data_IF_939415428181
#
_entry.id   IF_939415428181
#
_cell.length_a   1.000
_cell.length_b   1.000
_cell.length_c   1.000
_cell.angle_alpha   90.00
_cell.angle_beta   90.00
_cell.angle_gamma   90.00
#
_symmetry.space_group_name_H-M   'P 1'
#
loop_
_entity.id
_entity.type
_entity.pdbx_description
1 polymer ?
#
# COMPACT_ATOMS: atom_id res chain seq x y z
N UNK A 1 -66.31 26.52 46.43
CA UNK A 1 -66.65 26.78 45.23
C UNK A 1 -65.17 26.80 44.59
N UNK A 2 -65.11 25.74 43.41
CA UNK A 2 -63.73 25.31 42.73
C UNK A 2 -63.60 26.39 41.37
N UNK A 3 -63.07 27.40 41.31
CA UNK A 3 -62.30 28.11 40.55
C UNK A 3 -62.52 27.68 39.03
N UNK A 4 -62.85 27.49 37.92
CA UNK A 4 -63.06 27.25 36.89
C UNK A 4 -61.92 27.10 36.01
N UNK A 5 -61.10 28.09 36.10
CA UNK A 5 -59.75 28.67 35.25
C UNK A 5 -58.82 27.67 36.23
N UNK A 6 -58.82 26.64 36.92
CA UNK A 6 -57.82 25.40 37.59
C UNK A 6 -58.05 24.61 36.80
N UNK A 7 -59.06 23.81 36.31
CA UNK A 7 -59.77 22.88 35.53
C UNK A 7 -59.15 23.33 34.54
N UNK A 8 -59.48 23.95 33.59
CA UNK A 8 -58.88 24.48 32.19
C UNK A 8 -57.47 24.24 32.60
N UNK A 9 -56.60 24.92 33.40
CA UNK A 9 -55.51 25.25 33.08
C UNK A 9 -54.73 23.73 33.08
N UNK A 10 -55.49 22.54 34.00
CA UNK A 10 -54.90 21.56 33.77
C UNK A 10 -54.69 20.75 33.22
N UNK A 11 -56.45 20.78 32.27
CA UNK A 11 -56.63 20.08 31.11
C UNK A 11 -55.61 20.49 29.64
N UNK A 12 -55.16 21.43 29.56
CA UNK A 12 -54.07 22.28 28.73
C UNK A 12 -52.43 21.42 29.27
N UNK A 13 -52.74 21.65 30.59
CA UNK A 13 -51.25 20.34 30.26
C UNK A 13 -51.27 19.26 30.49
N UNK A 14 -52.19 18.42 30.25
CA UNK A 14 -52.34 17.38 30.14
C UNK A 14 -52.23 17.03 28.65
N UNK A 15 -53.42 17.86 28.06
CA UNK A 15 -52.88 17.81 26.11
C UNK A 15 -51.47 17.87 25.85
N UNK A 16 -51.04 19.11 26.72
CA UNK A 16 -49.58 19.51 25.87
C UNK A 16 -48.85 18.26 26.49
N UNK A 17 -48.87 17.64 27.42
CA UNK A 17 -47.67 16.58 27.91
C UNK A 17 -48.15 15.14 27.07
N UNK A 18 -49.69 14.54 26.21
CA UNK A 18 -49.62 13.89 25.69
C UNK A 18 -49.43 14.44 23.47
N UNK A 19 -49.29 15.43 23.65
CA UNK A 19 -48.31 16.14 22.18
C UNK A 19 -46.99 15.80 22.14
N UNK A 20 -46.50 15.77 23.18
CA UNK A 20 -45.07 15.64 23.43
C UNK A 20 -44.45 14.41 24.18
N UNK A 21 -44.94 13.07 23.81
CA UNK A 21 -44.59 11.74 23.35
C UNK A 21 -43.59 11.40 22.53
N UNK A 22 -42.59 11.51 22.77
CA UNK A 22 -41.58 11.09 21.10
C UNK A 22 -42.23 9.97 20.75
N UNK A 23 -43.36 10.17 19.40
CA UNK A 23 -43.57 9.02 18.74
C UNK A 23 -42.06 7.89 18.86
N UNK A 24 -41.68 7.09 19.03
CA UNK A 24 -41.03 6.01 18.79
C UNK A 24 -40.69 6.20 17.21
N UNK A 25 -39.99 6.53 17.00
CA UNK A 25 -39.27 6.54 15.51
C UNK A 25 -38.69 5.22 15.51
N UNK A 26 -40.00 4.28 15.14
CA UNK A 26 -39.76 3.12 14.76
C UNK A 26 -38.25 3.17 13.43
N UNK A 27 -37.54 2.76 14.38
CA UNK A 27 -36.43 2.99 13.22
C UNK A 27 -36.29 1.87 11.78
N UNK A 28 -36.22 2.12 11.29
CA UNK A 28 -36.59 1.57 9.46
C UNK A 28 -35.10 0.74 9.65
N UNK A 29 -35.32 -0.82 9.21
CA UNK A 29 -34.53 -1.86 8.64
C UNK A 29 -33.99 -0.97 7.38
N UNK A 30 -32.26 -0.89 7.71
CA UNK A 30 -31.46 -0.39 6.60
C UNK A 30 -30.38 -1.16 6.21
N UNK A 31 -30.09 -1.50 4.99
CA UNK A 31 -28.55 -2.23 4.49
C UNK A 31 -28.00 -1.14 4.17
N UNK A 32 -26.68 -1.09 4.24
CA UNK A 32 -25.61 -0.37 3.68
C UNK A 32 -24.60 -0.82 2.87
N UNK A 33 -24.18 -0.50 2.30
CA UNK A 33 -22.57 -0.93 1.60
C UNK A 33 -21.67 0.24 1.25
N UNK A 34 -20.38 0.03 0.84
CA UNK A 34 -19.53 1.38 0.31
C UNK A 34 -20.20 1.77 -1.30
N UNK A 35 -20.03 3.11 -0.87
CA UNK A 35 -20.23 3.54 -2.16
C UNK A 35 -19.62 3.02 -3.45
N UNK A 36 -20.13 2.93 -4.50
CA UNK A 36 -19.39 2.50 -6.12
C UNK A 36 -19.82 3.25 -7.08
N UNK A 37 -19.03 3.18 -8.42
CA UNK A 37 -18.31 1.93 -8.47
C UNK A 37 -17.00 1.98 -7.75
N UNK A 38 -16.48 0.51 -7.56
CA UNK A 38 -15.09 0.21 -6.63
C UNK A 38 -13.83 0.08 -7.67
N UNK A 39 -12.64 0.45 -7.92
CA UNK A 39 -12.09 -0.04 -9.19
C UNK A 39 -10.64 -0.30 -8.40
N UNK A 40 -10.54 -2.18 -8.97
CA UNK A 40 -9.81 -2.63 -7.87
C UNK A 40 -8.88 -3.58 -8.96
N UNK A 41 -7.26 -3.89 -9.06
CA UNK A 41 -6.53 -4.78 -10.14
C UNK A 41 -6.70 -6.12 -10.05
N UNK A 42 -6.25 -6.81 -11.20
CA UNK A 42 -6.54 -8.25 -11.21
C UNK A 42 -5.28 -9.14 -10.43
N UNK A 43 -5.74 -9.50 -9.59
CA UNK A 43 -4.98 -10.16 -8.48
C UNK A 43 -4.59 -9.69 -7.04
N UNK A 44 -5.27 -8.65 -6.74
CA UNK A 44 -5.38 -7.72 -5.87
C UNK A 44 -6.35 -8.41 -4.79
N UNK A 45 -6.98 -7.35 -3.90
CA UNK A 45 -8.20 -7.90 -2.73
C UNK A 45 -9.22 -6.63 -2.72
N UNK A 46 -10.44 -7.47 -2.59
CA UNK A 46 -10.93 -6.26 -2.05
C UNK A 46 -12.07 -7.05 -1.07
N UNK A 47 -12.79 -5.88 0.01
CA UNK A 47 -13.85 -6.15 1.12
C UNK A 47 -14.96 -5.07 0.93
N UNK A 48 -15.93 -5.68 0.92
CA UNK A 48 -17.02 -5.23 1.00
C UNK A 48 -18.03 -5.43 1.99
N UNK A 49 -17.98 -4.42 2.73
CA UNK A 49 -18.70 -4.74 3.80
C UNK A 49 -20.53 -4.09 3.81
N UNK A 50 -20.79 -4.78 4.79
CA UNK A 50 -22.82 -4.54 4.83
C UNK A 50 -22.90 -4.69 5.59
N UNK A 51 -23.60 -3.12 6.56
CA UNK A 51 -24.04 -2.53 7.84
C UNK A 51 -25.66 -2.71 7.85
N UNK A 52 -26.04 -3.07 8.70
CA UNK A 52 -27.74 -2.87 9.10
C UNK A 52 -27.60 -1.81 10.48
N UNK A 53 -28.79 -1.27 9.91
CA UNK A 53 -29.39 0.22 10.79
C UNK A 53 -29.51 -0.79 12.47
N UNK A 54 -29.91 -1.60 12.52
CA UNK A 54 -30.18 -2.73 13.66
C UNK A 54 -29.38 -3.94 14.08
N UNK A 55 -29.06 -4.01 15.54
CA UNK A 55 -28.09 -5.07 15.92
C UNK A 55 -28.67 -6.33 15.68
N UNK A 56 -30.36 -6.68 15.26
CA UNK A 56 -30.77 -7.94 14.69
C UNK A 56 -30.70 -8.58 13.66
N UNK A 57 -29.50 -8.64 13.04
CA UNK A 57 -29.53 -8.91 11.27
C UNK A 57 -29.42 -10.45 11.87
N UNK A 58 -30.49 -11.15 11.52
CA UNK A 58 -30.42 -12.95 11.37
C UNK A 58 -29.01 -13.08 10.65
N UNK A 59 -28.39 -12.64 9.89
CA UNK A 59 -27.66 -13.36 8.87
C UNK A 59 -27.07 -11.79 7.82
N UNK A 60 -26.46 -12.18 6.70
CA UNK A 60 -25.76 -12.05 5.44
C UNK A 60 -25.55 -12.60 4.82
N UNK A 61 -26.52 -12.25 3.17
CA UNK A 61 -25.96 -13.10 2.25
C UNK A 61 -25.24 -12.21 1.03
N UNK A 62 -24.77 -12.80 0.37
CA UNK A 62 -24.20 -11.67 -0.56
C UNK A 62 -24.16 -12.57 -2.03
N UNK A 63 -24.50 -11.80 -3.20
CA UNK A 63 -24.74 -12.15 -4.55
C UNK A 63 -23.98 -11.40 -5.41
N UNK A 64 -24.00 -11.98 -6.97
CA UNK A 64 -23.10 -11.03 -8.02
C UNK A 64 -23.76 -10.95 -8.79
N UNK A 65 -24.30 -10.43 -9.98
CA UNK A 65 -24.74 -9.47 -11.29
C UNK A 65 -23.60 -9.93 -11.87
N UNK A 66 -22.76 -10.64 -12.75
CA UNK A 66 -21.64 -10.67 -13.41
C UNK A 66 -21.62 -9.99 -14.35
N UNK A 67 -20.42 -8.79 -14.57
CA UNK A 67 -20.47 -7.58 -15.51
C UNK A 67 -20.61 -8.76 -16.85
N UNK A 68 -20.45 -9.70 -17.26
CA UNK A 68 -20.04 -10.69 -18.60
C UNK A 68 -21.96 -10.88 -18.22
N UNK A 69 -22.93 -11.19 -17.83
CA UNK A 69 -23.71 -11.53 -17.48
C UNK A 69 -25.32 -10.78 -16.43
N UNK A 70 -25.38 -9.50 -16.88
CA UNK A 70 -25.88 -8.66 -15.84
C UNK A 70 -27.64 -9.74 -15.16
N UNK A 71 -27.98 -10.23 -16.28
CA UNK A 71 -29.58 -10.83 -15.78
C UNK A 71 -29.35 -11.63 -14.59
N UNK A 72 -28.17 -12.15 -14.32
CA UNK A 72 -27.66 -13.52 -13.65
C UNK A 72 -27.26 -13.28 -12.12
N UNK A 73 -28.21 -13.64 -11.51
CA UNK A 73 -27.68 -13.73 -9.98
C UNK A 73 -27.28 -14.54 -9.57
N UNK A 74 -25.58 -14.46 -9.27
CA UNK A 74 -24.83 -15.55 -8.39
C UNK A 74 -24.95 -15.42 -7.43
N UNK A 75 -25.31 -16.76 -6.59
CA UNK A 75 -24.99 -16.26 -5.11
C UNK A 75 -23.60 -17.11 -4.38
N UNK A 76 -23.11 -16.24 -3.67
CA UNK A 76 -21.93 -16.42 -3.69
C UNK A 76 -21.49 -17.51 -2.32
N UNK A 77 -22.10 -16.31 -0.77
CA UNK A 77 -21.72 -16.82 0.57
C UNK A 77 -23.20 -16.37 1.03
N UNK A 78 -23.21 -16.91 2.34
CA UNK A 78 -24.33 -17.05 3.37
C UNK A 78 -24.11 -17.27 4.41
N UNK A 79 -24.27 -16.16 5.76
CA UNK A 79 -23.83 -16.42 6.80
C UNK A 79 -24.50 -17.93 7.34
N UNK A 80 -25.21 -17.96 6.97
CA UNK A 80 -26.50 -18.84 7.72
C UNK A 80 -26.89 -20.08 6.74
N UNK A 81 -26.87 -20.20 6.01
CA UNK A 81 -26.47 -21.41 4.88
C UNK A 81 -25.60 -21.64 4.19
N UNK A 82 -25.08 -23.20 4.55
CA UNK A 82 -23.79 -23.35 3.38
C UNK A 82 -23.89 -23.56 2.50
N UNK A 83 -24.88 -23.92 1.72
CA UNK A 83 -25.52 -24.53 0.55
C UNK A 83 -26.00 -23.01 -0.41
N UNK A 84 -26.09 -22.16 0.18
CA UNK A 84 -26.37 -20.78 -0.62
C UNK A 84 -25.21 -20.57 -1.91
N UNK A 85 -24.45 -21.44 -1.74
CA UNK A 85 -22.89 -20.92 -2.93
C UNK A 85 -23.24 -21.14 -4.14
N UNK A 86 -22.94 -21.51 -5.13
CA UNK A 86 -22.75 -21.81 -6.25
C UNK A 86 -22.05 -22.35 -6.71
N UNK A 87 -21.57 -23.33 -7.47
CA UNK A 87 -21.16 -24.43 -7.89
C UNK A 87 -20.08 -23.97 -8.16
N UNK A 88 -19.52 -22.50 -9.00
CA UNK A 88 -18.42 -21.90 -9.49
C UNK A 88 -18.03 -21.02 -8.53
N UNK A 89 -18.42 -21.08 -6.93
CA UNK A 89 -17.51 -20.25 -6.19
C UNK A 89 -16.83 -21.87 -5.07
N UNK A 90 -17.17 -22.85 -5.47
CA UNK A 90 -17.05 -23.77 -4.54
C UNK A 90 -14.83 -23.69 -4.14
N UNK A 91 -14.94 -23.80 -5.21
CA UNK A 91 -13.21 -23.93 -5.33
C UNK A 91 -12.90 -22.92 -4.23
N UNK A 92 -13.27 -21.49 -4.82
CA UNK A 92 -12.85 -20.76 -4.45
C UNK A 92 -13.29 -20.29 -2.51
N UNK A 93 -14.59 -20.27 -2.26
CA UNK A 93 -14.81 -20.84 -0.60
C UNK A 93 -13.60 -21.83 -0.12
N UNK A 94 -14.17 -22.97 -0.20
CA UNK A 94 -13.63 -24.66 0.33
C UNK A 94 -12.02 -24.68 0.31
N UNK A 95 -11.86 -24.60 -0.77
CA UNK A 95 -10.18 -25.33 -1.14
C UNK A 95 -9.45 -23.99 -0.85
N UNK A 96 -9.52 -23.00 -2.01
CA UNK A 96 -8.52 -21.51 -2.13
C UNK A 96 -8.66 -20.60 -1.10
N UNK A 97 -9.97 -20.71 0.06
CA UNK A 97 -10.14 -19.88 0.92
C UNK A 97 -9.89 -18.07 0.50
N UNK A 98 -10.16 -18.14 -0.94
CA UNK A 98 -10.32 -16.67 -1.96
C UNK A 98 -11.16 -15.65 -1.08
N UNK A 99 -12.47 -16.46 -1.13
CA UNK A 99 -13.88 -15.58 -0.40
C UNK A 99 -14.20 -16.18 0.80
N UNK A 100 -14.32 -15.31 1.92
CA UNK A 100 -15.08 -15.66 3.03
C UNK A 100 -15.51 -14.28 3.62
N UNK A 101 -16.64 -14.74 4.14
CA UNK A 101 -17.94 -13.93 5.05
C UNK A 101 -16.94 -13.57 6.37
N UNK A 102 -16.58 -12.25 7.05
CA UNK A 102 -15.99 -11.91 8.02
C UNK A 102 -17.57 -11.17 9.21
N UNK A 103 -17.96 -11.37 10.39
CA UNK A 103 -19.24 -11.26 11.02
C UNK A 103 -18.17 -10.02 11.67
N UNK A 104 -18.40 -8.48 11.91
CA UNK A 104 -17.44 -7.83 12.69
C UNK A 104 -18.54 -6.99 13.63
N UNK A 105 -19.02 -7.82 14.78
CA UNK A 105 -20.06 -7.39 15.38
C UNK A 105 -21.37 -7.66 15.39
N UNK A 106 -22.17 -7.14 15.79
CA UNK A 106 -24.00 -7.61 15.37
C UNK A 106 -24.53 -7.20 14.10
N UNK A 107 -24.43 -6.10 13.96
CA UNK A 107 -24.85 -5.71 12.45
C UNK A 107 -23.77 -5.29 11.29
N UNK A 108 -22.60 -6.03 11.67
CA UNK A 108 -22.22 -5.68 10.06
C UNK A 108 -21.21 -7.00 10.14
N UNK A 109 -21.72 -7.15 8.54
CA UNK A 109 -20.44 -8.30 7.83
C UNK A 109 -19.67 -7.97 6.46
N UNK A 110 -18.29 -8.49 6.42
CA UNK A 110 -17.70 -8.30 5.37
C UNK A 110 -17.02 -9.30 4.63
N UNK A 111 -17.60 -9.01 3.31
CA UNK A 111 -17.08 -10.19 2.09
C UNK A 111 -15.59 -9.94 1.63
N UNK A 112 -14.76 -10.79 2.14
CA UNK A 112 -13.45 -10.71 1.25
C UNK A 112 -13.26 -11.59 0.13
N UNK A 113 -12.73 -10.93 -0.93
CA UNK A 113 -12.14 -11.60 -1.99
C UNK A 113 -11.27 -11.21 -2.29
N UNK A 114 -9.88 -12.47 -2.28
CA UNK A 114 -8.71 -12.16 -2.25
C UNK A 114 -8.55 -12.94 -4.04
N UNK A 115 -7.10 -12.64 -4.57
CA UNK A 115 -7.20 -12.55 -6.26
C UNK A 115 -8.28 -12.60 -7.03
N UNK A 116 -8.63 -11.30 -7.18
CA UNK A 116 -9.44 -11.02 -7.89
C UNK A 116 -9.25 -11.28 -9.73
N UNK A 117 -10.35 -11.80 -10.43
CA UNK A 117 -10.10 -11.92 -11.64
C UNK A 117 -11.13 -11.52 -12.44
N UNK A 118 -10.95 -10.70 -13.83
CA UNK A 118 -11.54 -9.77 -14.79
C UNK A 118 -13.21 -10.45 -14.61
N UNK A 119 -13.54 -11.67 -13.99
CA UNK A 119 -14.54 -12.19 -14.21
C UNK A 119 -15.58 -11.63 -12.72
N UNK A 120 -14.77 -11.17 -11.67
CA UNK A 120 -14.94 -10.78 -10.60
C UNK A 120 -15.87 -9.44 -10.59
N UNK A 121 -15.86 -8.84 -11.85
CA UNK A 121 -16.33 -7.70 -12.40
C UNK A 121 -17.97 -7.52 -11.62
N UNK A 122 -18.67 -7.01 -11.26
CA UNK A 122 -20.05 -6.96 -11.48
C UNK A 122 -20.64 -6.18 -10.33
N UNK A 123 -21.97 -6.29 -10.12
CA UNK A 123 -23.20 -5.67 -9.19
C UNK A 123 -22.92 -6.50 -8.06
N UNK A 124 -22.32 -6.63 -6.65
CA UNK A 124 -22.33 -7.02 -5.60
C UNK A 124 -23.79 -6.46 -4.81
N UNK A 125 -24.50 -7.31 -4.39
CA UNK A 125 -25.44 -7.41 -3.73
C UNK A 125 -25.41 -8.20 -2.10
N UNK A 126 -25.37 -7.09 -1.00
CA UNK A 126 -25.88 -7.80 -0.25
C UNK A 126 -27.17 -7.83 0.46
N UNK A 127 -27.39 -8.70 1.13
CA UNK A 127 -29.00 -9.19 1.34
C UNK A 127 -29.39 -9.38 3.23
N UNK A 128 -29.71 -9.09 3.80
CA UNK A 128 -30.44 -9.02 5.14
C UNK A 128 -31.50 -9.95 5.68
N UNK A 129 -31.52 -10.77 5.76
CA UNK A 129 -33.15 -11.76 5.64
C UNK A 129 -33.96 -10.91 6.78
N UNK A 130 -35.39 -10.65 6.20
CA UNK A 130 -35.87 -10.78 7.34
C UNK A 130 -36.41 -11.79 8.33
N UNK A 131 -36.31 -11.09 9.70
CA UNK A 131 -36.73 -11.79 10.68
C UNK A 131 -38.00 -11.35 11.62
N UNK A 132 -38.78 -10.04 10.98
CA UNK A 132 -39.66 -10.01 11.74
C UNK A 132 -41.21 -9.94 10.71
N UNK A 133 -42.17 -9.80 11.60
CA UNK A 133 -43.62 -10.25 10.80
C UNK A 133 -43.68 -9.65 9.73
N UNK A 134 -43.28 -7.74 9.93
CA UNK A 134 -43.54 -6.55 8.91
C UNK A 134 -42.46 -6.32 8.58
N UNK A 135 -42.78 -6.21 6.89
CA UNK A 135 -41.48 -5.65 5.98
C UNK A 135 -41.31 -4.03 6.24
N UNK A 136 -40.61 -3.14 6.97
CA UNK A 136 -40.21 -1.88 7.03
C UNK A 136 -38.85 -1.73 6.61
N UNK A 137 -38.52 -0.84 5.67
CA UNK A 137 -37.27 -0.75 5.42
C UNK A 137 -36.96 -1.56 4.21
N UNK A 138 -35.29 -1.58 3.78
CA UNK A 138 -34.08 -2.11 3.11
C UNK A 138 -33.95 -3.07 3.57
N UNK A 139 -33.67 -4.15 2.72
CA UNK A 139 -33.02 -5.33 2.78
C UNK A 139 -32.20 -5.80 2.32
N UNK A 140 -31.93 -5.10 0.98
CA UNK A 140 -30.33 -5.23 0.36
C UNK A 140 -30.28 -3.62 -0.23
N UNK A 141 -28.73 -3.81 -0.14
CA UNK A 141 -28.06 -2.94 -0.99
C UNK A 141 -26.88 -3.64 -1.94
N UNK A 142 -26.82 -2.38 -2.78
CA UNK A 142 -25.63 -3.11 -3.74
C UNK A 142 -24.30 -2.06 -4.22
N UNK A 143 -23.31 -2.62 -4.71
CA UNK A 143 -22.20 -2.34 -5.15
C UNK A 143 -21.59 -2.50 -5.88
N UNK A 144 -21.18 -1.60 -7.12
CA UNK A 144 -20.51 -1.99 -8.47
C UNK A 144 -18.58 -2.36 -8.39
N UNK A 145 -18.59 -3.31 -8.54
CA UNK A 145 -16.83 -3.59 -8.35
C UNK A 145 -16.22 -3.74 -9.71
N UNK A 146 -15.28 -2.93 -10.44
CA UNK A 146 -14.88 -3.30 -11.69
C UNK A 146 -13.50 -3.73 -11.18
N UNK A 147 -12.94 -4.87 -12.33
CA UNK A 147 -11.62 -5.23 -12.10
C UNK A 147 -11.03 -4.82 -13.43
N UNK A 148 -9.92 -4.33 -13.29
CA UNK A 148 -9.13 -3.70 -14.19
C UNK A 148 -7.65 -4.65 -14.55
N UNK A 149 -6.82 -4.00 -15.42
CA UNK A 149 -5.41 -4.76 -15.60
C UNK A 149 -4.63 -4.06 -14.93
N UNK A 150 -3.63 -4.88 -14.65
CA UNK A 150 -2.33 -4.22 -13.58
C UNK A 150 -1.11 -3.61 -14.77
N UNK A 151 -1.63 -2.42 -15.10
CA UNK A 151 -0.63 -1.51 -16.38
C UNK A 151 0.57 -0.75 -15.64
N UNK A 152 0.41 -0.49 -14.36
CA UNK A 152 2.02 0.08 -13.76
C UNK A 152 3.33 -0.59 -14.22
N UNK A 153 4.20 0.00 -14.45
CA UNK A 153 5.54 -0.35 -14.75
C UNK A 153 6.42 0.95 -13.98
N UNK A 154 7.54 -0.02 -13.19
CA UNK A 154 8.95 0.80 -12.61
C UNK A 154 10.02 0.09 -13.14
N UNK A 155 10.77 1.24 -13.40
CA UNK A 155 11.79 0.38 -14.08
C UNK A 155 12.66 1.18 -13.88
N UNK A 156 14.40 0.78 -13.32
CA UNK A 156 15.59 1.70 -13.06
C UNK A 156 15.96 2.04 -14.24
N UNK A 157 16.50 3.25 -14.39
CA UNK A 157 16.90 4.00 -15.14
C UNK A 157 18.55 3.93 -15.23
N UNK A 158 19.20 3.71 -13.60
CA UNK A 158 20.29 3.48 -13.68
C UNK A 158 20.89 2.10 -13.88
N UNK A 159 22.10 2.27 -14.17
CA UNK A 159 23.34 0.90 -14.62
C UNK A 159 22.93 0.02 -13.03
N UNK A 160 23.08 -1.14 -13.33
CA UNK A 160 22.84 -2.70 -12.15
C UNK A 160 24.03 -2.35 -11.31
N UNK A 161 24.91 -1.54 -11.43
CA UNK A 161 26.07 -1.20 -10.89
C UNK A 161 27.03 -0.05 -11.08
N UNK A 162 27.46 0.59 -10.03
CA UNK A 162 28.02 2.29 -10.29
C UNK A 162 28.69 2.10 -9.21
N UNK A 163 30.43 2.29 -9.73
CA UNK A 163 31.51 2.96 -8.98
C UNK A 163 31.48 4.32 -9.06
N UNK A 164 31.88 4.99 -7.63
CA UNK A 164 31.93 6.43 -7.10
C UNK A 164 33.09 6.71 -6.49
N UNK A 165 33.02 7.86 -6.47
CA UNK A 165 34.47 8.40 -5.28
C UNK A 165 33.63 8.74 -4.37
N UNK A 166 34.29 9.29 -3.09
CA UNK A 166 33.81 9.70 -2.00
C UNK A 166 33.94 11.35 -2.32
N UNK A 167 32.73 11.46 -1.92
CA UNK A 167 32.08 13.16 -2.25
C UNK A 167 31.68 13.56 -3.90
N UNK A 168 31.59 12.36 -4.42
CA UNK A 168 30.97 12.72 -5.75
C UNK A 168 29.77 12.87 -5.62
N UNK A 169 28.68 13.87 -6.46
CA UNK A 169 27.56 13.57 -6.59
C UNK A 169 26.81 12.33 -7.14
N UNK A 170 25.79 11.91 -6.43
CA UNK A 170 25.12 10.50 -7.56
C UNK A 170 23.56 11.07 -7.92
N UNK A 171 23.37 10.56 -8.97
CA UNK A 171 21.86 10.28 -9.74
C UNK A 171 21.36 9.06 -10.16
N UNK A 172 20.38 8.96 -9.30
CA UNK A 172 19.43 7.55 -9.81
C UNK A 172 18.10 7.94 -10.30
N UNK A 173 18.33 6.94 -11.29
CA UNK A 173 16.83 7.30 -12.00
C UNK A 173 15.80 6.42 -11.99
N UNK A 174 14.59 6.57 -11.95
CA UNK A 174 13.07 5.41 -11.86
C UNK A 174 12.40 5.79 -13.07
N UNK A 175 11.69 4.80 -13.96
CA UNK A 175 11.03 5.46 -14.54
C UNK A 175 9.72 4.94 -14.09
N UNK A 176 8.98 5.64 -14.09
CA UNK A 176 7.27 4.97 -13.47
C UNK A 176 6.15 5.83 -14.09
N UNK A 177 5.40 4.29 -15.36
CA UNK A 177 4.44 4.61 -16.17
C UNK A 177 3.34 3.53 -16.03
N UNK A 178 2.20 4.18 -16.23
CA UNK A 178 0.83 3.59 -16.10
C UNK A 178 0.04 3.55 -17.34
N UNK A 179 -0.26 2.43 -17.59
CA UNK A 179 -1.79 2.77 -18.98
C UNK A 179 -2.82 2.52 -18.72
N UNK A 180 -3.12 3.12 -17.34
CA UNK A 180 -4.67 3.04 -16.76
C UNK A 180 -5.41 4.07 -17.60
N UNK A 181 -6.80 3.73 -17.49
CA UNK A 181 -7.83 5.24 -18.20
C UNK A 181 -8.23 5.82 -17.01
N UNK A 182 -8.28 5.66 -15.88
CA UNK A 182 -8.80 6.09 -14.85
C UNK A 182 -7.49 7.23 -14.25
N UNK A 183 -8.49 8.02 -13.34
CA UNK A 183 -7.85 9.30 -12.24
C UNK A 183 -6.61 8.46 -11.55
N UNK A 184 -5.61 8.19 -11.60
CA UNK A 184 -4.98 7.51 -10.96
C UNK A 184 -4.10 9.05 -10.28
N UNK A 185 -2.99 8.54 -8.90
CA UNK A 185 -2.42 9.21 -8.67
C UNK A 185 -1.00 8.31 -8.20
N UNK A 186 0.00 8.93 -8.41
CA UNK A 186 1.33 7.78 -8.55
C UNK A 186 2.46 8.26 -7.16
N UNK A 187 2.62 7.23 -6.53
CA UNK A 187 3.24 8.13 -4.91
C UNK A 187 5.25 6.85 -5.73
N UNK A 188 5.74 7.52 -5.28
CA UNK A 188 7.70 6.81 -5.47
C UNK A 188 7.88 6.74 -4.48
N UNK A 189 8.92 5.94 -3.68
CA UNK A 189 9.79 5.80 -2.64
C UNK A 189 10.97 4.94 -3.05
N UNK A 190 12.11 5.20 -2.75
CA UNK A 190 13.42 5.04 -3.26
C UNK A 190 13.19 4.18 -1.70
N UNK A 191 14.25 3.51 -1.98
CA UNK A 191 14.83 2.48 -0.73
C UNK A 191 16.50 2.35 -1.04
N UNK A 192 16.71 2.30 0.38
CA UNK A 192 18.17 1.60 0.38
C UNK A 192 17.59 0.12 1.14
N UNK A 193 18.53 -0.54 0.58
CA UNK A 193 18.71 -2.04 0.95
C UNK A 193 19.99 -2.67 1.42
N UNK A 194 20.55 -2.90 3.16
CA UNK A 194 21.69 -3.81 2.77
C UNK A 194 21.04 -5.21 3.17
N UNK A 195 21.99 -5.85 3.23
CA UNK A 195 22.28 -7.14 3.46
C UNK A 195 20.62 -8.04 3.58
N UNK A 196 20.04 -7.36 4.77
CA UNK A 196 18.90 -8.03 5.78
C UNK A 196 17.76 -7.03 5.70
N UNK A 197 17.89 -5.43 5.31
CA UNK A 197 16.68 -4.65 5.70
C UNK A 197 16.92 -3.25 4.72
N UNK A 198 15.41 -3.17 4.10
CA UNK A 198 15.50 -1.71 3.35
C UNK A 198 14.57 -0.92 4.55
N UNK A 199 15.30 0.25 3.93
CA UNK A 199 14.89 1.62 4.54
C UNK A 199 14.71 2.59 3.69
N UNK A 200 13.62 3.07 4.19
CA UNK A 200 12.74 4.49 3.20
C UNK A 200 13.77 5.86 2.89
N UNK A 201 14.43 6.12 1.87
CA UNK A 201 15.08 7.13 1.75
C UNK A 201 14.59 8.42 1.59
N UNK A 202 13.82 8.55 0.41
CA UNK A 202 12.45 9.51 0.45
C UNK A 202 11.84 9.06 -0.43
N UNK A 203 10.50 9.49 -0.10
CA UNK A 203 9.12 9.60 -0.66
C UNK A 203 8.49 10.63 -1.10
N UNK A 204 8.01 10.47 -2.39
CA UNK A 204 7.18 11.70 -3.20
C UNK A 204 6.17 11.04 -2.60
N UNK A 205 4.60 11.54 -2.25
CA UNK A 205 3.73 11.15 -1.53
C UNK A 205 2.85 11.45 -2.90
N UNK A 206 1.46 10.47 -3.07
CA UNK A 206 0.36 10.57 -3.92
C UNK A 206 -0.06 12.03 -4.13
N UNK A 207 0.22 12.80 -3.52
CA UNK A 207 -0.23 14.73 -2.62
C UNK A 207 0.89 15.34 -3.28
N UNK A 208 2.16 14.94 -3.61
CA UNK A 208 3.28 15.81 -4.44
C UNK A 208 4.26 16.20 -3.05
N UNK A 209 4.11 15.60 -1.64
CA UNK A 209 4.64 15.24 -0.17
C UNK A 209 6.14 14.99 -0.57
N UNK A 210 7.17 15.24 -0.69
CA UNK A 210 8.57 14.68 -0.17
C UNK A 210 8.81 14.62 1.61
N UNK A 211 8.82 13.29 1.66
CA UNK A 211 9.19 13.09 2.95
C UNK A 211 10.46 12.26 2.79
N UNK A 212 11.07 12.25 4.10
CA UNK A 212 13.01 11.89 4.42
C UNK A 212 12.41 10.51 5.13
N UNK A 213 13.02 9.22 5.08
CA UNK A 213 13.38 8.15 6.69
C UNK A 213 13.94 8.92 7.11
N UNK A 214 13.53 7.89 8.35
CA UNK A 214 14.25 8.49 9.63
C UNK A 214 15.77 8.81 9.72
N UNK A 215 16.49 7.65 9.09
CA UNK A 215 18.07 7.90 8.84
C UNK A 215 18.33 9.09 8.06
N UNK A 216 17.70 9.37 7.08
CA UNK A 216 17.86 10.19 5.90
C UNK A 216 17.17 12.36 6.33
N UNK A 217 16.96 11.75 7.33
CA UNK A 217 15.93 13.69 7.37
C UNK A 217 17.29 14.58 7.73
N UNK A 218 18.15 14.21 8.46
CA UNK A 218 18.64 15.31 8.86
C UNK A 218 19.44 15.88 7.22
N UNK A 219 19.53 14.92 6.68
CA UNK A 219 20.75 14.88 5.18
C UNK A 219 19.96 15.58 3.77
N UNK A 220 18.56 15.36 4.24
CA UNK A 220 17.88 15.75 3.55
C UNK A 220 17.20 16.98 3.46
N UNK A 221 17.10 17.93 4.85
CA UNK A 221 17.06 18.83 5.10
C UNK A 221 18.49 19.61 5.35
N UNK A 222 19.55 19.08 5.35
CA UNK A 222 20.64 19.94 4.68
C UNK A 222 20.82 20.00 3.43
N UNK A 223 20.34 19.40 2.27
CA UNK A 223 20.00 19.34 0.67
C UNK A 223 20.76 18.59 0.21
N UNK A 224 21.46 17.46 1.20
CA UNK A 224 22.34 16.74 0.35
C UNK A 224 21.65 15.34 -0.67
N UNK A 225 20.60 15.25 0.38
CA UNK A 225 19.53 14.16 -0.90
C UNK A 225 18.72 14.89 -1.01
N UNK A 226 17.80 14.72 -2.51
CA UNK A 226 17.11 15.01 -2.99
C UNK A 226 15.93 14.28 -3.77
N UNK A 227 14.70 14.43 -4.07
CA UNK A 227 14.12 13.32 -4.67
C UNK A 227 13.30 14.54 -5.63
N UNK A 228 13.24 14.76 -6.73
CA UNK A 228 13.00 14.94 -8.34
C UNK A 228 12.21 14.07 -9.17
N UNK A 229 10.99 14.75 -9.68
CA UNK A 229 10.17 14.27 -10.38
C UNK A 229 10.30 15.28 -12.18
N UNK A 230 11.49 14.61 -13.09
CA UNK A 230 11.99 15.22 -13.94
C UNK A 230 11.17 15.61 -14.95
N UNK A 231 10.08 14.48 -15.15
CA UNK A 231 9.06 14.77 -16.16
C UNK A 231 8.05 13.89 -15.92
N UNK A 232 6.88 13.57 -16.93
CA UNK A 232 5.52 12.79 -16.67
C UNK A 232 6.05 11.29 -15.73
N UNK A 233 7.03 11.00 -16.39
CA UNK A 233 7.64 9.39 -15.84
C UNK A 233 8.81 9.20 -14.88
N UNK A 234 9.38 10.15 -14.91
CA UNK A 234 10.90 10.15 -14.49
C UNK A 234 11.11 10.84 -13.54
N UNK A 235 11.60 9.88 -12.05
CA UNK A 235 12.22 10.04 -10.91
C UNK A 235 13.50 10.18 -10.53
N UNK A 236 13.72 11.35 -10.14
CA UNK A 236 15.45 11.00 -9.75
C UNK A 236 15.40 11.00 -8.03
N UNK A 237 16.21 10.55 -7.38
CA UNK A 237 17.05 10.29 -6.23
C UNK A 237 18.35 10.94 -6.61
N UNK A 238 18.70 12.18 -6.06
CA UNK A 238 19.84 12.78 -5.91
C UNK A 238 20.97 13.32 -4.50
N UNK A 239 21.80 12.63 -4.77
CA UNK A 239 23.14 13.02 -3.80
C UNK A 239 24.06 13.88 -4.53
N UNK A 240 23.84 14.72 -3.60
CA UNK A 240 24.41 15.93 -3.82
C UNK A 240 26.15 15.63 -3.06
N UNK A 241 26.17 14.93 -2.47
CA UNK A 241 27.58 14.37 -1.89
C UNK A 241 27.68 13.29 -1.43
N UNK A 242 27.85 12.24 -1.65
CA UNK A 242 27.94 10.82 -1.10
C UNK A 242 29.30 11.00 -0.01
N UNK A 243 29.24 9.60 0.98
CA UNK A 243 29.41 9.06 1.92
C UNK A 243 29.95 7.41 1.70
N UNK A 244 31.05 7.34 2.52
CA UNK A 244 31.69 5.98 2.15
C UNK A 244 30.12 4.76 3.14
N UNK A 245 29.14 5.41 3.91
CA UNK A 245 27.79 4.76 4.10
C UNK A 245 26.98 4.70 3.21
N UNK A 246 26.82 5.64 2.42
CA UNK A 246 25.77 5.39 1.03
C UNK A 246 26.46 4.23 0.65
N UNK A 247 27.15 3.10 0.53
CA UNK A 247 27.57 2.07 -0.36
C UNK A 247 26.05 1.06 0.66
N UNK A 248 25.50 1.01 -0.67
CA UNK A 248 24.32 0.01 -1.00
C UNK A 248 23.46 -0.18 -2.13
N UNK A 249 22.89 -1.52 -1.87
CA UNK A 249 21.81 -1.27 -2.99
C UNK A 249 20.29 -0.43 -3.09
N UNK A 250 20.10 0.31 -3.99
CA UNK A 250 19.07 1.14 -4.31
C UNK A 250 18.25 0.99 -5.26
N UNK A 251 16.46 0.90 -4.97
CA UNK A 251 15.62 0.74 -5.87
C UNK A 251 14.82 1.95 -5.58
N UNK A 252 14.13 1.94 -6.69
CA UNK A 252 12.22 2.85 -6.47
C UNK A 252 11.13 1.65 -6.08
N UNK A 253 10.44 2.05 -5.55
CA UNK A 253 8.79 1.40 -5.91
C UNK A 253 7.83 2.33 -5.99
N UNK A 254 7.10 2.25 -6.47
CA UNK A 254 5.60 2.96 -7.13
C UNK A 254 5.11 2.47 -6.38
N UNK A 255 3.64 2.99 -6.04
CA UNK A 255 2.46 2.52 -5.82
C UNK A 255 1.16 4.04 -6.65
N UNK A 256 0.57 3.38 -7.62
CA UNK A 256 -0.93 3.39 -8.36
C UNK A 256 -1.95 3.53 -7.22
N UNK A 257 -2.30 4.92 -7.16
CA UNK A 257 -3.53 5.07 -6.30
C UNK A 257 -4.60 5.67 -7.12
N UNK A 258 -6.04 5.25 -6.34
CA UNK A 258 -7.34 6.02 -7.15
C UNK A 258 -8.11 6.03 -5.53
N UNK A 259 -9.05 7.26 -6.13
CA UNK A 259 -10.18 7.80 -4.81
C UNK A 259 -11.26 6.94 -5.32
N UNK A 260 -11.79 6.38 -4.03
CA UNK A 260 -12.89 5.77 -4.05
C UNK A 260 -14.07 7.10 -3.62
N UNK A 261 -15.21 6.60 -4.11
CA UNK A 261 -16.20 7.17 -4.11
C UNK A 261 -16.57 8.03 -2.68
N UNK A 262 -16.17 7.55 -1.62
CA UNK A 262 -16.08 7.86 -0.14
C UNK A 262 -14.81 8.80 -0.03
N UNK A 263 -14.22 8.70 -1.06
CA UNK A 263 -13.09 10.03 -0.90
C UNK A 263 -11.98 9.28 -0.33
N UNK A 264 -12.23 8.29 0.34
CA UNK A 264 -10.87 7.23 0.76
C UNK A 264 -9.75 6.69 -0.56
N UNK A 265 -8.81 7.15 -0.34
CA UNK A 265 -7.77 6.39 -1.09
C UNK A 265 -6.79 5.05 -0.86
N UNK A 266 -7.63 4.45 -2.43
CA UNK A 266 -7.01 2.76 -2.28
C UNK A 266 -5.55 2.63 -2.98
N UNK A 267 -4.52 1.82 -3.11
CA UNK A 267 -3.38 1.27 -3.71
C UNK A 267 -4.14 0.52 -4.54
N UNK A 268 -4.06 0.51 -6.24
CA UNK A 268 -4.07 -0.24 -6.47
C UNK A 268 -3.49 -1.18 -6.88
N UNK A 269 -2.13 -1.13 -7.26
CA UNK A 269 -1.22 -1.91 -7.63
C UNK A 269 0.10 -0.97 -6.99
N UNK A 270 0.99 -1.84 -6.41
CA UNK A 270 2.52 -1.62 -6.02
C UNK A 270 3.57 -2.33 -6.60
N UNK A 271 4.61 -1.60 -7.06
CA UNK A 271 5.54 -2.31 -7.82
C UNK A 271 7.03 -1.68 -7.49
N UNK A 272 7.84 -2.62 -7.62
CA UNK A 272 9.34 -2.14 -7.42
C UNK A 272 10.13 -2.56 -8.63
N UNK A 273 11.28 -1.51 -8.95
CA UNK A 273 12.51 -1.61 -9.91
C UNK A 273 13.63 -2.39 -9.57
N UNK A 274 14.37 -3.08 -10.35
CA UNK A 274 15.85 -3.73 -10.23
C UNK A 274 16.25 -2.63 -9.21
N UNK A 275 17.10 -3.27 -8.85
CA UNK A 275 18.53 -2.59 -7.76
C UNK A 275 19.79 -2.24 -8.11
N UNK A 276 19.75 -0.68 -8.45
CA UNK A 276 21.29 -0.50 -8.60
C UNK A 276 21.98 -0.79 -6.98
N UNK A 277 23.76 -1.44 -7.57
CA UNK A 277 24.48 -1.26 -6.51
C UNK A 277 25.17 -0.08 -6.30
N UNK A 278 25.31 0.89 -5.41
CA UNK A 278 25.96 1.50 -5.28
C UNK A 278 27.63 1.08 -4.62
N UNK A 279 28.64 1.29 -4.98
CA UNK A 279 30.12 0.95 -4.73
C UNK A 279 31.04 1.94 -4.41
N UNK A 280 31.95 2.38 -3.97
CA UNK A 280 33.35 3.32 -3.87
C UNK A 280 34.17 2.35 -4.48
N UNK A 281 35.11 3.20 -5.40
CA UNK A 281 36.39 2.99 -5.85
C UNK A 281 37.73 2.69 -4.98
N UNK A 282 38.03 1.51 -4.58
CA UNK A 282 39.31 1.20 -3.64
C UNK A 282 40.23 1.76 -4.59
N UNK A 283 40.30 3.15 -4.77
CA UNK A 283 41.93 3.93 -4.50
C UNK A 283 43.09 3.49 -3.69
N UNK A 284 42.69 2.84 -2.60
CA UNK A 284 43.96 2.62 -1.29
C UNK A 284 44.53 1.21 -1.74
N UNK A 285 44.08 0.60 -2.46
CA UNK A 285 44.92 -0.69 -2.64
C UNK A 285 46.28 -0.76 -3.28
N UNK A 286 46.37 0.42 -4.36
CA UNK A 286 47.52 0.80 -5.31
C UNK A 286 48.50 1.27 -4.87
N UNK A 287 47.80 2.42 -3.73
CA UNK A 287 48.92 3.19 -2.87
C UNK A 287 50.04 1.95 -1.81
N UNK A 288 49.05 1.62 -1.28
CA UNK A 288 49.90 0.82 -0.40
C UNK A 288 50.51 -0.90 -1.06
N UNK A 289 50.68 -1.02 -2.26
CA UNK A 289 51.58 -2.11 -3.00
C UNK A 289 52.20 -1.00 -3.05
N UNK A 290 52.13 0.06 -3.89
CA UNK A 290 53.72 1.00 -4.43
C UNK A 290 54.13 1.53 -2.94
N UNK A 291 53.62 1.41 -1.66
CA UNK A 291 54.38 1.80 -0.91
C UNK A 291 55.33 0.22 -0.33
N UNK A 292 54.35 -0.38 -0.43
CA UNK A 292 55.49 -2.13 0.09
C UNK A 292 56.43 -2.53 -0.98
N UNK A 293 56.69 -2.30 -2.58
CA UNK A 293 57.72 -2.25 -3.20
C UNK A 293 58.51 -1.46 -3.10
N UNK A 294 58.72 -0.74 -2.84
CA UNK A 294 59.58 0.72 -2.68
C UNK A 294 60.50 0.22 -1.11
N UNK A 295 60.21 -0.35 -0.39
CA UNK A 295 60.13 -0.63 0.94
C UNK A 295 61.02 -1.62 0.92
N UNK A 296 61.34 -2.95 -0.25
CA UNK A 296 62.08 -3.70 -0.48
C UNK A 296 63.01 -3.65 -1.37
N UNK A 297 63.04 -2.71 -2.00
CA UNK A 297 64.16 -2.18 -2.84
C UNK A 297 65.46 -1.71 -2.16
N UNK A 298 64.44 -0.71 -0.82
CA UNK A 298 66.07 -0.60 0.11
C UNK A 298 66.89 -1.25 1.34
N UNK A 299 66.08 -2.48 1.56
CA UNK A 299 66.74 -3.27 2.19
C UNK A 299 67.71 -4.46 1.48
N UNK A 300 67.90 -4.30 0.34
CA UNK A 300 68.77 -5.71 -0.52
C UNK A 300 70.15 -5.27 -0.23
N UNK A 301 70.71 -3.94 -0.66
CA UNK A 301 71.80 -3.57 -0.69
C UNK A 301 73.07 -3.72 0.09
N UNK A 302 72.33 -3.63 1.65
CA UNK A 302 73.10 -3.31 2.71
C UNK A 302 74.11 -4.81 3.20
N UNK A 303 73.84 -5.54 3.17
CA UNK A 303 74.45 -6.80 2.98
C UNK A 303 75.75 -7.59 2.03
N UNK A 304 75.80 -6.71 1.20
CA UNK A 304 76.85 -6.52 0.09
C UNK A 304 77.97 -6.01 -0.01
N UNK A 305 77.48 -4.86 0.75
CA UNK A 305 78.33 -3.78 1.08
C UNK A 305 78.96 -4.44 1.97
N UNK A 306 78.93 -4.81 3.16
CA UNK A 306 79.44 -5.76 3.97
C UNK A 306 80.24 -6.54 3.62
N UNK A 307 80.10 -8.14 3.11
CA UNK A 307 80.77 -8.63 2.66
C UNK A 307 81.80 -8.23 1.45
N UNK A 308 81.91 -7.49 1.00
CA UNK A 308 83.08 -7.18 -0.15
C UNK A 308 84.12 -5.76 1.13
N UNK A 309 83.47 -5.60 2.21
CA UNK A 309 84.77 -4.91 3.39
C UNK A 309 85.34 -6.20 3.92
N UNK A 310 84.42 -7.17 4.30
CA UNK A 310 85.18 -8.23 5.19
C UNK A 310 86.48 -8.85 4.32
N UNK A 311 86.31 -9.19 3.05
CA UNK A 311 87.21 -10.01 2.13
C UNK A 311 88.77 -8.73 1.67
N UNK A 312 88.82 -7.62 2.07
CA UNK A 312 90.17 -7.10 2.15
C UNK A 312 90.96 -6.87 3.42
N UNK A 313 90.29 -7.86 4.81
CA UNK A 313 91.36 -7.80 6.11
C UNK A 313 91.87 -9.17 6.30
N UNK A 314 92.46 -9.88 5.75
CA UNK A 314 93.43 -11.00 5.74
C UNK A 314 94.63 -10.55 4.82
N UNK A 315 95.45 -10.47 5.52
CA UNK A 315 97.18 -10.85 5.54
C UNK A 315 97.63 -11.54 5.18
N UNK A 316 98.55 -11.83 3.90
CA UNK A 316 99.52 -12.57 3.53
C UNK A 316 100.40 -13.51 4.55
#
# INVERSE_FOLDING_TARGET
MSNPLSLMAQLWLLTATYLMCPGEVLSQHQVRVPQGPLHRTEGSSVHLWCNVSHSSAGGFEWSVFPAHSPSQKLQIISSMDPRFSYAVYRERLAVRKEIYLERVGTGTGRLHITNLKARDAGEYECHTPNTEENYYGTYSASVRLTVIPDLLRVLSVSPEWVSVEDHEPLTLGCEVSSGTHYHTHISVTWFRRNKEASHPVLTLSRDFIISAGRSFQWRHQAGEIGLEKVSATLYHLRFTRLHSIDQAEYYCQASEWIQDPDETWYPLTTKRSRATRVQFSSQEMMSAVRSSSFVWAESQTLPIILCLLLLQSWPS
#
